data_IF_541931215241
#
_entry.id   IF_541931215241
#
_cell.length_a   1.000
_cell.length_b   1.000
_cell.length_c   1.000
_cell.angle_alpha   90.00
_cell.angle_beta   90.00
_cell.angle_gamma   90.00
#
_symmetry.space_group_name_H-M   'P 1'
#
loop_
_entity.id
_entity.type
_entity.pdbx_description
1 polymer ?
#
# COMPACT_ATOMS: atom_id res chain seq x y z
N UNK A 1 15.72 10.11 -37.60
CA UNK A 1 14.76 9.05 -38.45
C UNK A 1 15.37 7.41 -38.12
N UNK A 2 14.46 7.12 -37.54
CA UNK A 2 13.41 6.00 -37.64
C UNK A 2 14.20 4.75 -37.53
N UNK A 3 14.26 3.94 -36.31
CA UNK A 3 14.21 2.33 -36.09
C UNK A 3 14.05 2.55 -34.61
N UNK A 4 13.12 2.22 -34.00
CA UNK A 4 13.03 1.38 -32.50
C UNK A 4 11.43 1.01 -32.51
N UNK A 5 11.16 -0.93 -32.73
CA UNK A 5 10.43 -1.38 -31.75
C UNK A 5 8.96 -1.14 -32.17
N UNK A 6 8.09 -1.62 -32.84
CA UNK A 6 6.97 -2.80 -33.36
C UNK A 6 7.23 -3.74 -32.48
N UNK A 7 6.76 -4.20 -31.62
CA UNK A 7 6.94 -5.78 -30.84
C UNK A 7 6.68 -5.92 -29.50
N UNK A 8 5.49 -5.83 -29.06
CA UNK A 8 5.01 -7.19 -28.37
C UNK A 8 3.59 -6.54 -27.69
N UNK A 9 2.45 -6.95 -28.71
CA UNK A 9 1.16 -7.05 -28.31
C UNK A 9 0.97 -8.44 -28.23
N UNK A 10 -0.02 -8.86 -27.76
CA UNK A 10 -0.32 -10.20 -26.74
C UNK A 10 0.63 -10.68 -25.59
N UNK A 11 -0.06 -10.80 -24.22
CA UNK A 11 -0.56 -11.97 -23.39
C UNK A 11 -1.30 -11.39 -22.17
N UNK A 12 -3.00 -11.45 -23.24
CA UNK A 12 -3.58 -11.86 -22.16
C UNK A 12 -3.72 -13.48 -21.77
N UNK A 13 -3.68 -13.52 -20.62
CA UNK A 13 -3.88 -15.06 -20.29
C UNK A 13 -5.22 -14.75 -18.73
N UNK A 14 -6.28 -15.24 -19.11
CA UNK A 14 -6.92 -15.44 -18.18
C UNK A 14 -6.02 -16.06 -16.87
N UNK A 15 -6.35 -15.65 -15.32
CA UNK A 15 -6.43 -17.17 -14.50
C UNK A 15 -7.56 -17.74 -14.11
N UNK A 16 -8.14 -18.37 -14.51
CA UNK A 16 -9.34 -19.09 -13.99
C UNK A 16 -9.55 -19.55 -12.36
N UNK A 17 -10.38 -18.93 -12.30
CA UNK A 17 -11.37 -19.37 -10.94
C UNK A 17 -11.44 -20.82 -10.60
N UNK A 18 -10.24 -21.81 -10.23
CA UNK A 18 -10.77 -22.94 -10.02
C UNK A 18 -11.67 -23.24 -8.60
N UNK A 19 -13.24 -23.50 -8.54
CA UNK A 19 -13.69 -23.91 -7.72
C UNK A 19 -13.37 -25.28 -6.99
N UNK A 20 -12.97 -25.36 -5.69
CA UNK A 20 -12.32 -27.23 -5.34
C UNK A 20 -13.47 -27.69 -4.63
N UNK A 21 -13.81 -29.18 -5.05
CA UNK A 21 -14.63 -29.69 -5.17
C UNK A 21 -14.95 -30.53 -3.44
N UNK A 22 -16.05 -29.89 -3.40
CA UNK A 22 -16.67 -30.53 -1.88
C UNK A 22 -16.92 -32.07 -2.13
N UNK A 23 -16.38 -32.74 -1.16
CA UNK A 23 -16.36 -34.60 -0.90
C UNK A 23 -16.52 -35.18 0.47
N UNK A 24 -17.41 -35.91 0.64
CA UNK A 24 -17.86 -36.07 2.12
C UNK A 24 -17.52 -36.87 2.88
N UNK A 25 -18.26 -36.77 4.12
CA UNK A 25 -18.23 -37.15 5.37
C UNK A 25 -17.90 -39.09 5.35
N UNK A 26 -17.41 -39.39 6.33
CA UNK A 26 -17.28 -41.11 6.68
C UNK A 26 -17.61 -41.04 7.68
N UNK A 27 -19.13 -42.02 7.66
CA UNK A 27 -19.51 -41.94 9.18
C UNK A 27 -18.93 -43.58 9.51
N UNK A 28 -18.53 -43.54 10.87
CA UNK A 28 -18.12 -44.73 12.01
C UNK A 28 -17.47 -45.15 13.05
N UNK A 29 -17.78 -45.87 13.93
CA UNK A 29 -18.14 -45.37 15.40
C UNK A 29 -16.83 -45.92 15.81
N UNK A 30 -16.61 -45.61 17.40
CA UNK A 30 -16.45 -45.93 18.60
C UNK A 30 -15.22 -45.39 19.34
N UNK A 31 -16.11 -45.70 20.89
CA UNK A 31 -14.87 -45.28 21.70
C UNK A 31 -13.56 -45.20 22.26
N UNK A 32 -13.87 -43.70 22.85
CA UNK A 32 -13.24 -43.86 23.99
C UNK A 32 -12.07 -43.53 24.35
N UNK A 33 -10.98 -42.15 24.80
CA UNK A 33 -10.53 -42.07 25.44
C UNK A 33 -10.07 -40.40 25.64
N UNK A 34 -10.54 -39.96 27.36
CA UNK A 34 -9.96 -38.66 27.22
C UNK A 34 -8.41 -38.58 27.94
N UNK A 35 -8.19 -37.88 26.78
CA UNK A 35 -6.45 -37.52 27.12
C UNK A 35 -6.26 -35.75 26.80
N UNK A 36 -5.19 -34.99 27.43
CA UNK A 36 -5.49 -33.10 27.84
C UNK A 36 -5.01 -33.29 26.80
N UNK A 37 -6.01 -31.62 27.04
CA UNK A 37 -5.59 -30.29 25.90
C UNK A 37 -4.23 -29.88 26.27
N UNK A 38 -3.66 -30.46 25.36
CA UNK A 38 -1.94 -29.84 24.97
C UNK A 38 -1.88 -28.80 24.06
N UNK A 39 -2.13 -27.66 24.63
CA UNK A 39 -1.62 -26.35 24.37
C UNK A 39 -0.37 -26.24 23.18
N UNK A 40 -1.49 -25.89 21.84
CA UNK A 40 -0.59 -26.10 21.10
C UNK A 40 0.47 -24.73 21.06
N UNK A 41 1.82 -25.19 21.01
CA UNK A 41 3.15 -23.97 21.08
C UNK A 41 2.79 -23.05 20.04
N UNK A 42 2.37 -21.69 20.16
CA UNK A 42 2.44 -20.91 19.11
C UNK A 42 3.59 -20.73 18.57
N UNK A 43 3.62 -21.84 17.20
CA UNK A 43 5.23 -21.50 16.16
C UNK A 43 5.07 -20.11 16.26
N UNK A 44 5.99 -19.63 15.75
CA UNK A 44 6.58 -18.26 15.71
C UNK A 44 6.17 -18.36 13.92
N UNK A 45 5.38 -17.27 13.82
CA UNK A 45 4.66 -16.71 12.56
C UNK A 45 5.59 -16.75 11.48
N UNK A 46 5.23 -17.22 10.19
CA UNK A 46 5.92 -17.96 9.61
C UNK A 46 6.90 -16.41 8.67
N UNK A 47 8.50 -16.04 8.77
CA UNK A 47 8.52 -15.13 8.15
C UNK A 47 8.39 -15.13 6.87
N UNK A 48 7.81 -14.76 6.23
CA UNK A 48 7.62 -14.77 4.61
C UNK A 48 6.51 -14.54 4.38
N UNK A 49 6.48 -13.64 2.82
CA UNK A 49 5.74 -12.32 2.30
C UNK A 49 5.84 -10.76 2.91
N UNK A 50 6.55 -10.14 2.25
CA UNK A 50 6.11 -8.54 3.10
C UNK A 50 5.03 -8.19 2.46
N UNK A 51 4.48 -8.26 3.74
CA UNK A 51 2.93 -8.58 3.74
C UNK A 51 2.48 -7.03 3.73
N UNK A 52 1.80 -6.16 2.94
CA UNK A 52 1.61 -4.73 2.70
C UNK A 52 1.25 -4.58 4.03
N UNK A 53 1.18 -3.42 5.03
CA UNK A 53 0.79 -2.93 6.33
C UNK A 53 -0.48 -2.65 6.08
N UNK A 54 -0.50 -2.05 5.05
CA UNK A 54 -2.35 -1.73 4.61
C UNK A 54 -2.99 -2.22 3.64
N UNK A 55 -2.91 -3.81 4.17
CA UNK A 55 -3.39 -4.68 3.36
C UNK A 55 -5.05 -4.88 4.27
N UNK A 56 -5.94 -4.57 3.15
CA UNK A 56 -7.13 -4.63 3.67
C UNK A 56 -8.73 -5.48 2.68
N UNK A 57 -9.71 -6.16 3.73
CA UNK A 57 -10.33 -7.14 2.66
C UNK A 57 -11.74 -5.66 2.49
N UNK A 58 -11.76 -4.82 2.31
CA UNK A 58 -12.53 -3.68 1.96
C UNK A 58 -12.21 -3.12 0.50
N UNK A 59 -13.71 -3.78 -0.48
CA UNK A 59 -13.37 -3.39 -1.81
C UNK A 59 -13.28 -1.99 -2.55
N UNK A 60 -13.81 -1.28 -1.34
CA UNK A 60 -13.83 0.85 -1.48
C UNK A 60 -12.34 1.19 -1.51
N UNK A 61 -11.32 0.78 0.27
CA UNK A 61 -9.99 1.22 0.24
C UNK A 61 -9.27 0.19 -0.89
N UNK A 62 -9.76 -0.83 -1.45
CA UNK A 62 -8.62 -1.64 -2.45
C UNK A 62 -8.94 -1.05 -4.00
N UNK A 63 -9.76 -0.40 -4.04
CA UNK A 63 -10.29 0.21 -5.45
C UNK A 63 -9.41 1.56 -5.24
N UNK A 64 -8.86 2.02 -3.96
CA UNK A 64 -8.77 3.40 -3.92
C UNK A 64 -6.88 3.19 -2.91
N UNK A 65 -6.77 2.56 -3.18
CA UNK A 65 -5.25 1.66 -2.75
C UNK A 65 -3.74 2.16 -3.50
N UNK A 66 -3.75 2.51 -4.87
CA UNK A 66 -2.63 3.20 -5.21
C UNK A 66 -2.58 4.17 -5.46
N UNK A 67 -4.03 4.95 -5.17
CA UNK A 67 -3.72 6.91 -4.84
C UNK A 67 -3.07 6.97 -3.18
N UNK A 68 -3.64 5.97 -2.49
CA UNK A 68 -3.28 6.45 -0.75
C UNK A 68 -1.96 5.67 -0.49
N UNK A 69 -1.36 4.85 -1.53
CA UNK A 69 -0.15 4.20 -1.22
C UNK A 69 1.37 5.44 -1.82
N UNK A 70 0.57 5.94 -2.75
CA UNK A 70 1.49 6.87 -3.72
C UNK A 70 1.52 8.33 -2.73
N UNK A 71 0.37 8.79 -2.03
CA UNK A 71 0.08 10.10 -0.85
C UNK A 71 1.37 9.91 0.24
N UNK A 72 0.87 8.16 0.86
CA UNK A 72 1.80 7.78 1.71
C UNK A 72 2.97 7.65 0.91
N UNK A 73 3.96 7.30 0.44
CA UNK A 73 5.03 7.56 -0.27
C UNK A 73 5.50 8.59 -0.42
N UNK A 74 4.61 9.46 -0.98
CA UNK A 74 5.37 11.11 -1.19
C UNK A 74 5.68 11.88 0.10
N UNK A 75 4.91 11.57 1.14
CA UNK A 75 4.55 12.07 2.64
C UNK A 75 6.15 11.30 3.05
N UNK A 76 6.67 10.85 3.29
CA UNK A 76 7.75 9.83 3.25
C UNK A 76 8.79 10.58 2.63
N UNK A 77 8.67 10.33 1.61
CA UNK A 77 9.68 11.09 0.87
C UNK A 77 9.94 13.17 1.24
N UNK A 78 8.55 13.29 1.58
CA UNK A 78 8.84 14.78 2.00
C UNK A 78 9.23 14.88 3.13
N UNK A 79 8.96 13.83 4.33
CA UNK A 79 10.01 13.84 5.74
C UNK A 79 11.46 13.29 5.31
N UNK A 80 11.86 12.70 4.86
CA UNK A 80 13.11 11.83 4.09
C UNK A 80 13.90 13.06 3.57
N UNK A 81 13.74 13.52 2.58
CA UNK A 81 13.84 14.69 1.70
C UNK A 81 14.91 15.63 2.83
N UNK A 82 14.60 16.14 3.92
CA UNK A 82 15.57 16.95 4.61
C UNK A 82 16.59 16.32 5.11
N UNK A 83 16.71 14.91 4.76
CA UNK A 83 18.37 14.38 5.39
C UNK A 83 18.94 13.87 3.73
N UNK A 84 18.52 14.25 2.99
CA UNK A 84 19.25 13.95 1.83
C UNK A 84 20.55 14.39 0.89
N UNK A 85 21.60 14.69 0.82
CA UNK A 85 22.41 15.30 0.26
C UNK A 85 21.72 15.94 -1.31
N UNK A 86 22.05 17.53 -0.39
CA UNK A 86 21.92 18.84 -1.80
C UNK A 86 22.39 18.12 -3.19
N UNK A 87 21.23 18.09 -4.35
CA UNK A 87 22.01 17.12 -5.44
C UNK A 87 22.35 15.58 -5.56
N UNK A 88 22.04 15.19 -4.27
CA UNK A 88 22.03 13.53 -4.36
C UNK A 88 21.45 13.13 -5.61
N UNK A 89 21.63 11.90 -6.55
CA UNK A 89 21.48 11.26 -7.05
C UNK A 89 19.41 10.72 -6.72
N UNK A 90 19.10 10.26 -6.09
CA UNK A 90 17.72 10.31 -5.62
C UNK A 90 16.89 11.62 -5.42
N UNK A 91 17.54 12.39 -5.44
CA UNK A 91 16.71 14.11 -5.41
C UNK A 91 16.47 14.22 -6.96
N UNK A 92 17.69 13.61 -7.78
CA UNK A 92 17.87 14.19 -9.19
C UNK A 92 16.69 12.95 -9.79
N UNK A 93 16.49 11.98 -9.74
CA UNK A 93 16.08 10.70 -9.95
C UNK A 93 14.09 10.97 -9.89
N UNK A 94 13.93 11.72 -8.64
CA UNK A 94 12.56 11.98 -7.77
C UNK A 94 12.13 13.40 -8.71
N UNK A 95 13.17 14.18 -8.85
CA UNK A 95 12.60 15.10 -9.65
C UNK A 95 12.39 15.06 -10.98
N UNK A 96 12.68 14.22 -11.81
CA UNK A 96 12.69 13.48 -13.23
C UNK A 96 11.18 13.27 -13.17
N UNK A 97 10.90 12.13 -12.19
CA UNK A 97 9.51 12.04 -12.12
C UNK A 97 8.87 12.54 -11.92
N UNK A 98 8.90 13.46 -10.69
CA UNK A 98 7.33 14.59 -10.48
C UNK A 98 7.42 15.66 -11.00
N UNK A 99 8.61 15.57 -12.53
CA UNK A 99 8.22 17.33 -12.84
C UNK A 99 7.23 17.01 -14.53
N UNK A 100 6.39 16.07 -14.06
CA UNK A 100 5.07 16.15 -14.53
C UNK A 100 4.73 17.21 -14.69
N UNK A 101 3.90 17.75 -15.84
CA UNK A 101 2.62 19.05 -15.87
C UNK A 101 1.80 19.06 -15.16
N UNK A 102 1.78 20.30 -14.65
CA UNK A 102 0.51 21.12 -13.76
C UNK A 102 -0.65 20.57 -14.65
N UNK A 103 -1.69 20.12 -13.84
CA UNK A 103 -2.93 20.33 -14.44
C UNK A 103 -3.20 18.94 -15.34
N UNK A 104 -2.28 17.71 -15.76
CA UNK A 104 -3.03 16.80 -15.84
C UNK A 104 -3.37 15.88 -15.43
N UNK A 105 -4.64 15.42 -15.76
CA UNK A 105 -5.89 14.62 -14.89
C UNK A 105 -5.13 13.22 -14.30
N UNK A 106 -5.20 13.18 -13.15
CA UNK A 106 -4.86 11.54 -12.58
C UNK A 106 -6.13 10.68 -12.23
N UNK A 107 -6.09 9.76 -13.04
CA UNK A 107 -7.05 8.80 -11.95
C UNK A 107 -6.11 8.00 -11.04
N UNK A 108 -7.04 6.86 -10.81
CA UNK A 108 -6.57 5.64 -9.87
C UNK A 108 -5.56 4.94 -10.73
N UNK A 109 -5.65 4.50 -12.04
CA UNK A 109 -4.61 3.52 -12.39
C UNK A 109 -2.99 4.39 -12.96
N UNK A 110 -3.84 5.07 -13.31
CA UNK A 110 -2.51 6.43 -13.49
C UNK A 110 -1.47 7.32 -12.29
N UNK A 111 -2.37 7.11 -11.44
CA UNK A 111 -1.73 6.91 -9.62
C UNK A 111 -0.69 5.82 -8.85
N UNK A 112 -1.54 4.62 -9.61
CA UNK A 112 -0.10 3.54 -9.14
C UNK A 112 1.05 3.43 -10.50
N UNK A 113 0.86 3.79 -11.66
CA UNK A 113 2.01 4.05 -12.19
C UNK A 113 3.16 4.93 -11.72
N UNK A 114 2.66 5.99 -11.28
CA UNK A 114 3.40 7.07 -11.14
C UNK A 114 4.03 6.14 -9.62
N UNK A 115 3.73 5.71 -9.03
CA UNK A 115 3.44 4.86 -7.49
C UNK A 115 4.57 4.28 -7.72
N UNK A 116 4.97 3.07 -8.58
CA UNK A 116 5.84 2.35 -9.06
C UNK A 116 7.27 3.17 -9.43
N UNK A 117 7.00 4.56 -10.57
CA UNK A 117 8.18 5.49 -11.12
C UNK A 117 8.68 5.84 -9.83
N UNK A 118 8.03 6.58 -8.66
CA UNK A 118 8.43 7.19 -7.50
C UNK A 118 9.13 6.25 -6.81
N UNK A 119 8.94 4.83 -6.54
CA UNK A 119 9.48 3.72 -6.36
C UNK A 119 10.80 3.38 -6.39
N UNK A 120 11.20 3.34 -8.11
CA UNK A 120 11.98 2.75 -8.62
C UNK A 120 12.90 4.36 -8.79
N UNK A 121 12.47 5.56 -8.63
CA UNK A 121 13.64 6.33 -8.50
C UNK A 121 14.01 6.74 -7.04
N UNK A 122 13.63 5.63 -5.87
CA UNK A 122 14.46 5.68 -4.37
C UNK A 122 15.21 4.75 -4.83
N UNK A 123 16.37 4.92 -3.96
CA UNK A 123 17.88 3.55 -4.02
C UNK A 123 17.01 2.81 -2.89
N UNK A 124 17.48 1.80 -3.07
CA UNK A 124 16.89 0.19 -1.99
C UNK A 124 17.02 0.47 -0.48
N UNK A 125 17.86 1.14 -0.07
CA UNK A 125 17.90 2.32 1.40
C UNK A 125 16.68 2.74 2.07
N UNK A 126 16.20 3.77 0.91
CA UNK A 126 15.35 3.95 1.57
C UNK A 126 14.31 3.37 1.07
N UNK A 127 13.72 3.14 0.09
CA UNK A 127 12.44 1.76 -0.42
C UNK A 127 12.82 1.22 1.03
N UNK A 128 13.99 0.59 1.78
CA UNK A 128 13.35 -0.48 2.95
C UNK A 128 13.10 0.30 3.98
N UNK A 129 13.84 1.13 4.67
CA UNK A 129 13.61 2.68 5.25
C UNK A 129 12.35 2.85 5.51
N UNK A 130 11.36 3.20 4.43
CA UNK A 130 9.61 3.55 4.26
C UNK A 130 9.04 2.65 4.47
N UNK A 131 9.03 1.59 4.25
CA UNK A 131 8.66 -0.08 4.29
C UNK A 131 8.35 -0.45 5.92
N UNK A 132 9.70 -0.10 6.93
CA UNK A 132 10.12 -0.72 7.72
C UNK A 132 8.90 0.55 8.65
N UNK A 133 9.15 1.86 8.20
CA UNK A 133 8.70 2.78 8.86
C UNK A 133 6.92 2.35 8.75
N UNK A 134 6.36 1.99 7.95
CA UNK A 134 5.02 2.00 7.08
C UNK A 134 4.56 0.67 8.47
N UNK A 135 5.74 -0.52 8.07
CA UNK A 135 4.98 -2.13 9.08
C UNK A 135 5.05 -1.87 10.64
N UNK A 136 6.02 -0.76 11.15
CA UNK A 136 6.16 -0.26 12.74
C UNK A 136 4.90 0.79 13.30
N UNK A 137 4.41 1.60 12.12
CA UNK A 137 3.65 2.12 12.78
C UNK A 137 2.34 1.57 12.35
N UNK A 138 2.15 0.79 11.33
CA UNK A 138 0.77 -0.33 11.65
C UNK A 138 0.52 -1.37 12.64
N UNK A 139 1.87 -1.81 13.46
CA UNK A 139 2.42 -2.47 14.38
C UNK A 139 1.46 -1.81 15.76
N UNK A 140 2.35 -0.60 16.00
CA UNK A 140 1.37 0.32 16.50
C UNK A 140 0.23 0.54 16.72
N UNK A 141 -0.11 0.38 15.89
CA UNK A 141 -1.62 1.29 15.59
C UNK A 141 -2.31 0.03 16.45
N UNK A 142 -1.99 -1.39 15.87
CA UNK A 142 -2.84 -2.80 16.26
C UNK A 142 -2.51 -3.15 17.60
N UNK A 143 -1.66 -2.57 18.63
CA UNK A 143 -1.06 -2.81 19.63
C UNK A 143 -2.38 -1.80 20.25
N UNK A 144 -2.60 -0.43 19.91
CA UNK A 144 -3.56 0.30 20.38
C UNK A 144 -4.73 0.04 20.15
N UNK A 145 -5.03 -0.76 19.32
CA UNK A 145 -6.53 -1.19 19.08
C UNK A 145 -6.54 -2.37 19.88
N UNK A 146 -5.77 -2.78 20.16
CA UNK A 146 -5.95 -4.17 20.86
C UNK A 146 -6.24 -3.99 21.99
N UNK A 147 -5.65 -2.84 23.08
CA UNK A 147 -5.66 -1.97 24.07
C UNK A 147 -6.95 -2.15 24.27
N UNK A 148 -7.45 -0.70 23.38
CA UNK A 148 -8.38 0.08 23.73
C UNK A 148 -10.06 -1.22 23.27
N UNK A 149 -9.87 -2.44 23.29
CA UNK A 149 -10.74 -3.33 23.05
C UNK A 149 -11.65 -3.13 21.89
N UNK A 150 -11.10 -1.62 20.73
CA UNK A 150 -11.85 -1.72 19.72
C UNK A 150 -11.32 -3.10 18.84
N UNK A 151 -11.09 -4.01 19.13
CA UNK A 151 -11.11 -5.76 18.36
C UNK A 151 -12.78 -6.00 18.32
N UNK A 152 -13.20 -5.00 17.06
CA UNK A 152 -14.93 -5.70 16.67
C UNK A 152 -13.71 -6.55 15.91
N UNK A 153 -14.79 -8.24 15.40
CA UNK A 153 -14.27 -8.87 14.65
C UNK A 153 -13.72 -8.64 13.00
N UNK A 154 -14.52 -7.34 13.01
CA UNK A 154 -13.59 -6.50 11.51
C UNK A 154 -12.70 -6.37 11.56
N UNK A 155 -11.90 -6.89 11.73
CA UNK A 155 -10.45 -5.94 12.65
C UNK A 155 -8.96 -5.63 11.13
N UNK A 156 -9.61 -5.81 9.92
CA UNK A 156 -8.52 -5.63 9.20
C UNK A 156 -9.28 -4.35 8.24
N UNK A 157 -10.01 -4.12 8.10
CA UNK A 157 -11.02 -2.83 7.25
C UNK A 157 -10.03 -1.90 7.54
N UNK A 158 -10.46 -1.52 9.21
CA UNK A 158 -10.21 -0.22 10.06
C UNK A 158 -9.08 0.17 10.39
N UNK A 159 -8.07 -0.90 10.53
CA UNK A 159 -6.90 -0.86 10.67
C UNK A 159 -6.04 -0.14 9.79
N UNK A 160 -6.39 -0.83 8.07
CA UNK A 160 -5.91 -0.28 7.07
C UNK A 160 -6.42 1.67 6.90
N UNK A 161 -7.71 1.51 6.88
CA UNK A 161 -8.04 2.84 6.95
C UNK A 161 -7.82 3.98 8.09
N UNK A 162 -7.61 3.23 9.17
CA UNK A 162 -6.96 4.46 10.43
C UNK A 162 -5.50 4.76 10.31
N UNK A 163 -4.42 3.75 9.72
CA UNK A 163 -3.26 3.75 9.43
C UNK A 163 -2.86 4.62 8.10
N UNK A 164 -3.83 5.21 7.34
CA UNK A 164 -3.74 6.14 6.31
C UNK A 164 -4.42 7.16 6.65
N UNK A 165 -4.93 6.87 7.50
CA UNK A 165 -5.50 8.06 8.26
C UNK A 165 -4.52 9.19 9.36
N UNK A 166 -3.41 7.84 9.42
CA UNK A 166 -2.33 8.40 10.66
C UNK A 166 -1.45 9.68 9.45
N UNK A 167 -1.15 9.00 8.45
CA UNK A 167 -0.32 9.54 7.65
C UNK A 167 -1.24 10.67 6.29
N UNK A 168 -2.33 10.62 6.31
CA UNK A 168 -2.82 11.47 5.37
C UNK A 168 -3.92 12.61 5.70
N UNK A 169 -4.55 12.50 6.85
CA UNK A 169 -5.87 12.94 8.02
C UNK A 169 -6.94 11.87 7.19
N UNK A 170 -8.24 12.15 8.52
CA UNK A 170 -8.96 11.18 7.80
C UNK A 170 -9.79 12.29 6.94
N UNK A 171 -10.03 13.34 6.81
CA UNK A 171 -10.78 14.11 5.71
C UNK A 171 -10.00 13.61 3.92
N UNK A 172 -8.71 13.42 4.40
CA UNK A 172 -8.14 12.59 2.60
C UNK A 172 -8.64 11.99 2.32
N UNK A 173 -8.69 10.39 3.25
CA UNK A 173 -8.67 8.89 3.45
C UNK A 173 -10.80 9.01 2.93
N UNK A 174 -11.58 9.67 3.77
CA UNK A 174 -12.56 9.75 3.83
C UNK A 174 -13.01 10.22 2.20
N UNK A 175 -12.77 11.01 1.92
CA UNK A 175 -12.86 11.98 0.59
C UNK A 175 -12.47 10.97 -0.92
N UNK A 176 -11.54 10.31 -0.79
CA UNK A 176 -10.94 9.71 -1.63
C UNK A 176 -12.00 8.40 -1.68
N UNK A 177 -12.13 7.95 -0.30
CA UNK A 177 -13.05 6.48 -0.26
C UNK A 177 -14.90 6.83 -0.80
N UNK A 178 -15.13 7.99 -0.56
CA UNK A 178 -16.30 8.64 -1.02
C UNK A 178 -16.33 8.81 -2.17
N UNK A 179 -15.90 9.65 -2.83
CA UNK A 179 -15.85 10.58 -4.17
C UNK A 179 -14.37 10.60 -4.64
N UNK A 180 -14.20 9.03 -5.49
CA UNK A 180 -12.22 8.41 -6.21
C UNK A 180 -12.73 9.41 -7.96
N UNK A 181 -13.28 10.34 -7.92
CA UNK A 181 -13.35 10.99 -9.01
C UNK A 181 -12.03 11.57 -9.68
N UNK A 182 -11.81 11.28 -10.86
CA UNK A 182 -10.26 11.95 -11.55
C UNK A 182 -10.14 13.11 -10.81
N UNK A 183 -10.93 14.65 -10.54
CA UNK A 183 -10.60 15.37 -9.94
C UNK A 183 -10.04 15.82 -8.38
N UNK A 184 -10.44 14.87 -7.63
CA UNK A 184 -10.02 14.37 -6.57
C UNK A 184 -9.28 13.71 -5.90
N UNK A 185 -8.55 12.84 -7.24
CA UNK A 185 -7.35 11.83 -7.14
C UNK A 185 -6.62 13.43 -7.45
N UNK A 186 -6.68 14.33 -8.79
CA UNK A 186 -5.61 14.93 -9.17
C UNK A 186 -5.46 16.04 -8.41
N UNK A 187 -6.11 16.36 -7.56
CA UNK A 187 -6.06 17.40 -6.36
C UNK A 187 -4.84 16.84 -5.45
N UNK A 188 -5.83 15.80 -4.82
CA UNK A 188 -4.70 14.83 -3.75
C UNK A 188 -3.37 14.53 -4.07
N UNK A 189 -3.18 13.84 -5.20
CA UNK A 189 -1.96 13.80 -5.75
C UNK A 189 -0.73 14.71 -5.87
N UNK A 190 -1.72 15.89 -6.93
CA UNK A 190 -1.14 17.31 -7.36
C UNK A 190 -0.24 17.87 -6.35
N UNK A 191 -1.36 18.17 -5.13
CA UNK A 191 -0.87 18.45 -3.81
C UNK A 191 0.04 18.38 -3.06
N UNK A 192 0.26 16.45 -3.13
CA UNK A 192 1.83 15.93 -2.34
C UNK A 192 2.84 16.00 -3.35
N UNK A 193 2.48 16.04 -4.50
CA UNK A 193 3.68 16.40 -5.40
C UNK A 193 4.14 17.61 -5.35
N UNK A 194 3.43 18.68 -4.87
CA UNK A 194 4.09 19.75 -5.16
C UNK A 194 4.75 20.16 -3.49
N UNK A 195 4.45 19.71 -2.39
CA UNK A 195 5.03 19.41 -1.37
C UNK A 195 6.32 18.70 -1.25
N UNK A 196 6.45 17.83 -1.96
CA UNK A 196 7.44 16.50 -2.32
C UNK A 196 8.55 17.26 -3.11
N UNK A 197 8.05 18.13 -4.45
CA UNK A 197 9.24 18.77 -5.07
C UNK A 197 9.97 19.95 -4.02
N UNK A 198 9.39 20.91 -3.76
CA UNK A 198 9.46 21.30 -2.94
C UNK A 198 10.59 21.00 -1.66
N UNK A 199 9.92 20.13 -1.06
CA UNK A 199 11.03 19.49 0.13
C UNK A 199 12.42 18.78 -0.30
N UNK A 200 12.12 18.48 -1.80
CA UNK A 200 13.47 18.22 -2.60
C UNK A 200 14.57 18.85 -3.12
N UNK A 201 13.82 20.04 -3.00
CA UNK A 201 14.56 21.55 -3.68
C UNK A 201 14.54 21.86 -5.33
N UNK A 202 13.23 20.76 -5.74
CA UNK A 202 13.18 21.57 -7.47
C UNK A 202 11.66 22.32 -7.55
N UNK A 203 12.34 23.94 -7.77
CA UNK A 203 11.04 24.69 -7.76
C UNK A 203 9.89 24.33 -9.06
#
# INVERSE_FOLDING_TARGET
MTARIVSLLLALTCVSVQATPVRPLPTGPGAGTVSPVRSSPVGPAPVGVPVNPYASTDPRLNAVRPVLELLVTLRQVQDAARGWPVGGPERRALAAVLARPAGEALDVQAAGVLHAQVLAALGEDDRARFEAGRATQVERLRALMMRARFASEDGQPQTARFAYSQWLGSRTVDTLLNAPDAASVSRAVGSAVQRARQAIGTP
#
